data_IF_750957357053
#
_entry.id   IF_750957357053
#
_cell.length_a   1.000
_cell.length_b   1.000
_cell.length_c   1.000
_cell.angle_alpha   90.00
_cell.angle_beta   90.00
_cell.angle_gamma   90.00
#
_symmetry.space_group_name_H-M   'P 1'
#
loop_
_entity.id
_entity.type
_entity.pdbx_description
1 polymer ?
#
# COMPACT_ATOMS: atom_id res chain seq x y z
N UNK A 1 17.97 7.04 2.65
CA UNK A 1 17.78 7.19 0.94
C UNK A 1 15.83 7.42 0.94
N UNK A 2 15.60 8.19 -0.16
CA UNK A 2 14.10 8.49 0.38
C UNK A 2 13.72 7.60 -0.89
N UNK A 3 12.21 7.42 -0.67
CA UNK A 3 11.90 6.62 -1.24
C UNK A 3 11.24 7.22 -2.63
N UNK A 4 11.99 6.64 -4.06
CA UNK A 4 11.61 7.00 -4.63
C UNK A 4 10.28 7.66 -5.57
N UNK A 5 9.05 7.65 -4.66
CA UNK A 5 7.85 7.70 -4.96
C UNK A 5 7.49 9.38 -5.50
N UNK A 6 8.35 10.01 -5.03
CA UNK A 6 8.69 11.67 -4.77
C UNK A 6 9.33 12.59 -5.80
N UNK A 7 8.92 11.94 -7.33
CA UNK A 7 9.50 12.42 -8.90
C UNK A 7 8.26 13.20 -9.40
N UNK A 8 7.30 14.23 -9.33
CA UNK A 8 6.55 14.85 -9.50
C UNK A 8 6.76 16.05 -9.91
N UNK A 9 7.37 16.38 -10.98
CA UNK A 9 7.34 18.33 -11.21
C UNK A 9 6.52 18.39 -12.33
N UNK A 10 5.20 18.57 -12.24
CA UNK A 10 4.43 19.44 -13.30
C UNK A 10 2.95 18.22 -12.87
N UNK A 11 2.00 18.38 -13.04
CA UNK A 11 0.53 17.80 -13.18
C UNK A 11 -0.24 16.83 -11.66
N UNK A 12 0.56 16.78 -10.61
CA UNK A 12 -0.27 15.77 -9.68
C UNK A 12 -1.49 16.18 -9.17
N UNK A 13 -2.21 17.12 -10.06
CA UNK A 13 -3.25 17.24 -9.42
C UNK A 13 -4.48 16.60 -10.59
N UNK A 14 -3.92 15.79 -11.16
CA UNK A 14 -4.83 15.12 -12.13
C UNK A 14 -5.80 13.91 -11.53
N UNK A 15 -6.51 13.97 -12.00
CA UNK A 15 -7.22 12.30 -11.88
C UNK A 15 -6.84 11.35 -12.62
N UNK A 16 -5.82 11.14 -13.95
CA UNK A 16 -5.56 10.53 -13.83
C UNK A 16 -3.84 10.06 -13.31
N UNK A 17 -3.43 11.54 -13.03
CA UNK A 17 -2.24 11.40 -12.67
C UNK A 17 -2.29 10.71 -10.60
N UNK A 18 -3.55 10.74 -10.12
CA UNK A 18 -3.94 9.80 -8.97
C UNK A 18 -4.18 8.54 -9.11
N UNK A 19 -4.74 8.38 -10.89
CA UNK A 19 -4.98 7.34 -10.49
C UNK A 19 -3.58 6.05 -11.20
N UNK A 20 -2.53 7.02 -11.55
CA UNK A 20 -1.29 6.26 -11.83
C UNK A 20 -0.57 6.00 -10.85
N UNK A 21 -0.60 6.54 -9.79
CA UNK A 21 0.37 7.07 -8.67
C UNK A 21 0.50 5.62 -8.03
N UNK A 22 -0.11 4.99 -7.90
CA UNK A 22 0.32 3.90 -7.42
C UNK A 22 1.04 2.73 -8.16
N UNK A 23 1.20 3.02 -9.14
CA UNK A 23 1.74 2.27 -10.00
C UNK A 23 3.87 3.23 -10.34
N UNK A 24 3.51 4.12 -10.02
CA UNK A 24 4.98 4.94 -9.80
C UNK A 24 6.26 4.71 -8.93
N UNK A 25 5.46 4.16 -7.99
CA UNK A 25 6.54 3.39 -6.49
C UNK A 25 6.54 2.05 -6.37
N UNK A 26 7.76 1.68 -6.52
CA UNK A 26 8.13 0.59 -5.98
C UNK A 26 7.59 -0.53 -4.70
N UNK A 27 7.61 0.75 -4.00
CA UNK A 27 7.35 0.30 -2.70
C UNK A 27 5.47 -0.07 -2.76
N UNK A 28 4.77 0.59 -3.56
CA UNK A 28 2.97 0.31 -3.62
C UNK A 28 2.92 -0.96 -4.47
N UNK A 29 4.25 -1.15 -5.19
CA UNK A 29 3.99 -2.47 -6.35
C UNK A 29 4.51 -3.41 -5.58
N UNK A 30 5.28 -3.35 -4.50
CA UNK A 30 5.75 -4.40 -3.80
C UNK A 30 4.23 -4.75 -2.57
N UNK A 31 3.80 -4.08 -2.13
CA UNK A 31 3.09 -4.35 -1.45
C UNK A 31 1.29 -4.72 -2.33
N UNK A 32 0.99 -4.22 -2.93
CA UNK A 32 0.23 -4.80 -3.90
C UNK A 32 0.52 -6.21 -4.26
N UNK A 33 1.75 -6.75 -4.75
CA UNK A 33 2.04 -7.83 -4.78
C UNK A 33 1.36 -8.74 -3.60
N UNK A 34 2.65 -8.51 -3.05
CA UNK A 34 2.34 -8.88 -1.28
C UNK A 34 1.07 -9.48 -0.51
N UNK A 35 0.30 -8.30 -0.92
CA UNK A 35 -1.04 -8.98 -0.12
C UNK A 35 -1.83 -9.30 -1.52
N UNK A 36 -1.63 -9.22 -2.47
CA UNK A 36 -2.32 -10.11 -3.88
C UNK A 36 -1.66 -11.89 -3.42
N UNK A 37 -0.42 -12.00 -3.28
CA UNK A 37 -0.19 -13.17 -2.73
C UNK A 37 -0.46 -13.46 -1.30
N UNK A 38 0.02 -13.03 -0.46
CA UNK A 38 -0.80 -13.31 0.76
C UNK A 38 -2.80 -13.35 0.77
N UNK A 39 -3.31 -13.12 0.24
CA UNK A 39 -4.88 -12.86 -0.06
C UNK A 39 -5.07 -14.61 -0.53
N UNK A 40 -4.70 -14.68 -1.40
CA UNK A 40 -4.60 -15.71 -2.59
C UNK A 40 -3.66 -16.96 -1.61
N UNK A 41 -2.78 -16.83 -0.79
CA UNK A 41 -2.54 -17.76 0.19
C UNK A 41 -3.38 -18.31 0.75
N UNK A 42 -4.44 -17.41 1.68
CA UNK A 42 -5.07 -17.95 2.89
C UNK A 42 -6.38 -17.87 2.11
N UNK A 43 -6.98 -17.76 0.84
CA UNK A 43 -8.06 -17.83 -0.16
C UNK A 43 -9.59 -17.71 0.86
N UNK A 44 -10.50 -18.29 0.42
CA UNK A 44 -12.20 -17.48 1.12
C UNK A 44 -12.17 -16.22 0.93
N UNK A 45 -12.52 -15.51 1.86
CA UNK A 45 -13.39 -13.85 2.28
C UNK A 45 -11.80 -13.01 2.12
N UNK A 46 -10.64 -13.63 2.16
CA UNK A 46 -9.40 -13.02 2.28
C UNK A 46 -8.90 -12.05 0.63
N UNK A 47 -9.35 -13.26 -0.32
CA UNK A 47 -9.06 -12.51 -1.81
C UNK A 47 -9.60 -11.35 -1.69
N UNK A 48 -10.88 -10.77 -1.57
CA UNK A 48 -11.03 -9.80 -1.61
C UNK A 48 -10.93 -8.74 -0.28
N UNK A 49 -11.46 -9.22 1.03
CA UNK A 49 -11.19 -8.14 2.19
C UNK A 49 -9.55 -7.43 2.61
N UNK A 50 -8.30 -8.41 2.40
CA UNK A 50 -7.50 -7.51 2.45
C UNK A 50 -7.15 -6.50 0.84
N UNK A 51 -7.12 -7.13 -0.19
CA UNK A 51 -7.02 -6.02 -1.47
C UNK A 51 -8.05 -4.57 -0.62
N UNK A 52 -8.88 -5.09 -0.57
CA UNK A 52 -10.10 -4.09 -0.64
C UNK A 52 -9.67 -3.23 0.70
N UNK A 53 -9.00 -3.43 1.89
CA UNK A 53 -8.70 -2.99 2.66
C UNK A 53 -6.93 -1.70 2.24
N UNK A 54 -6.31 -2.63 2.08
CA UNK A 54 -5.48 -1.68 1.24
C UNK A 54 -5.92 -0.65 0.28
N UNK A 55 -6.56 -0.90 -0.30
CA UNK A 55 -7.51 0.48 -1.04
C UNK A 55 -7.82 1.14 -0.61
N UNK A 56 -8.88 1.27 0.60
CA UNK A 56 -9.35 1.84 1.76
C UNK A 56 -8.18 2.72 2.36
N UNK A 57 -7.17 2.20 2.96
CA UNK A 57 -6.04 2.36 3.75
C UNK A 57 -5.27 3.78 2.19
N UNK A 58 -4.92 3.36 1.43
CA UNK A 58 -4.51 4.25 0.40
C UNK A 58 -5.09 5.63 -0.28
N UNK A 59 -6.29 5.36 -0.50
CA UNK A 59 -7.46 6.77 -0.45
C UNK A 59 -7.48 7.27 0.70
N UNK A 60 -7.68 6.53 2.25
CA UNK A 60 -7.37 7.66 3.24
C UNK A 60 -5.85 8.17 3.30
N UNK A 61 -4.72 7.85 3.06
CA UNK A 61 -3.69 8.58 2.89
C UNK A 61 -3.55 9.64 1.80
N UNK A 62 -4.32 9.09 0.59
CA UNK A 62 -4.28 10.23 -0.32
C UNK A 62 -4.86 11.39 -0.17
N UNK A 63 -6.24 11.31 0.86
CA UNK A 63 -7.06 12.72 1.31
C UNK A 63 -6.16 13.14 2.14
N UNK A 64 -5.62 12.85 3.07
CA UNK A 64 -5.01 13.08 4.26
C UNK A 64 -3.74 14.11 3.45
N UNK A 65 -3.17 13.56 2.18
CA UNK A 65 -2.16 14.53 1.52
C UNK A 65 -2.67 15.85 1.21
N UNK A 66 -3.78 15.04 0.30
CA UNK A 66 -4.69 16.51 -0.34
C UNK A 66 -5.02 17.21 0.63
N UNK A 67 -5.50 17.29 1.64
CA UNK A 67 -5.79 17.92 3.00
C UNK A 67 -4.59 18.75 3.49
N UNK A 68 -3.41 18.53 3.84
CA UNK A 68 -2.06 18.56 3.44
C UNK A 68 -1.70 18.71 5.24
N UNK A 69 -2.66 17.54 5.61
CA UNK A 69 -2.62 16.93 7.07
C UNK A 69 -0.84 16.60 7.58
N UNK A 70 -0.29 17.06 8.48
CA UNK A 70 1.63 16.70 8.47
C UNK A 70 0.86 15.17 9.26
N UNK A 71 1.48 14.23 8.32
CA UNK A 71 1.46 12.61 9.37
C UNK A 71 3.16 12.76 9.34
N UNK A 72 3.66 11.87 10.42
CA UNK A 72 5.02 12.21 10.87
C UNK A 72 5.28 10.27 10.75
N UNK A 73 6.37 10.42 10.21
CA UNK A 73 6.96 8.95 9.97
C UNK A 73 6.25 7.98 8.98
N UNK A 74 5.89 8.90 7.68
CA UNK A 74 5.06 7.96 6.59
C UNK A 74 6.06 7.00 5.93
N UNK A 75 7.60 7.65 5.66
CA UNK A 75 8.52 6.89 5.51
C UNK A 75 8.85 5.47 6.21
N UNK A 76 9.43 5.24 7.49
CA UNK A 76 9.64 4.72 8.01
C UNK A 76 8.68 3.86 8.20
N UNK A 77 7.16 3.81 8.20
CA UNK A 77 6.09 3.35 8.28
C UNK A 77 5.94 2.45 6.83
N UNK A 78 6.07 2.79 5.42
CA UNK A 78 5.68 2.23 5.33
C UNK A 78 7.14 1.44 4.04
N UNK A 79 8.36 1.42 5.04
CA UNK A 79 9.45 0.72 4.59
C UNK A 79 9.26 -0.42 5.35
N UNK A 80 8.57 -0.31 7.13
CA UNK A 80 7.99 -1.51 7.99
C UNK A 80 6.91 -2.20 7.08
N UNK A 81 5.93 -1.08 6.82
CA UNK A 81 4.79 -1.96 5.94
C UNK A 81 5.07 -3.41 5.16
N UNK A 82 6.22 -3.27 3.89
CA UNK A 82 6.73 -3.50 2.69
C UNK A 82 7.69 -4.77 3.93
N UNK A 83 8.06 -4.71 4.76
CA UNK A 83 9.22 -5.84 5.18
C UNK A 83 7.82 -6.64 6.18
N UNK A 84 7.01 -6.44 6.88
CA UNK A 84 6.22 -6.65 7.58
C UNK A 84 5.09 -7.48 6.33
N UNK A 85 4.74 -7.46 5.78
CA UNK A 85 3.62 -7.89 4.72
C UNK A 85 4.94 -9.03 3.69
N UNK A 86 6.15 -8.90 3.34
CA UNK A 86 6.88 -9.72 3.15
C UNK A 86 7.49 -10.83 3.92
N UNK A 87 7.13 -10.39 5.27
CA UNK A 87 7.94 -11.15 6.29
C UNK A 87 6.38 -12.36 6.56
N UNK A 88 4.71 -12.07 5.99
CA UNK A 88 4.05 -12.73 6.32
C UNK A 88 4.08 -13.35 4.98
N UNK A 89 4.24 -12.79 3.64
CA UNK A 89 4.42 -13.87 3.03
C UNK A 89 4.93 -14.94 2.86
N UNK A 90 6.43 -14.74 2.85
CA UNK A 90 7.84 -15.30 2.67
C UNK A 90 7.81 -17.01 4.31
N UNK A 91 6.90 -16.44 5.29
CA UNK A 91 7.12 -17.23 6.31
C UNK A 91 5.83 -17.98 6.18
N UNK A 92 4.53 -17.67 5.34
CA UNK A 92 2.77 -18.34 4.95
C UNK A 92 2.29 -18.17 6.51
N UNK A 93 2.86 -17.10 6.69
CA UNK A 93 1.97 -16.98 7.88
C UNK A 93 0.41 -16.86 7.77
N UNK A 94 0.03 -17.92 8.65
CA UNK A 94 -1.59 -17.79 8.27
C UNK A 94 -2.60 -17.37 9.91
N UNK A 95 -3.35 -16.04 9.36
CA UNK A 95 -4.06 -15.16 10.17
C UNK A 95 -5.19 -15.28 9.77
N UNK A 96 -6.36 -14.97 10.89
CA UNK A 96 -7.61 -14.65 10.77
C UNK A 96 -7.63 -13.40 9.49
N UNK A 97 -8.62 -13.51 8.94
CA UNK A 97 -9.21 -12.53 7.85
C UNK A 97 -9.44 -10.79 8.79
N UNK A 98 -9.89 -11.10 10.13
CA UNK A 98 -10.00 -9.79 9.99
C UNK A 98 -8.33 -9.15 11.03
N UNK A 99 -7.12 -9.64 10.49
CA UNK A 99 -6.00 -9.18 10.89
C UNK A 99 -5.24 -8.11 9.74
N UNK A 100 -6.55 -8.40 8.46
CA UNK A 100 -6.01 -7.48 7.33
C UNK A 100 -7.02 -6.22 7.19
#
# INVERSE_FOLDING_TARGET
>A
MPAYAHVGIGTASSFTAGLAHPLSGLDHMTAMVAVGLWAAMKGGKAVWAWPLAFVGVMLAGGALGMLHVPVPFVEPGILASVVALGLLVALAIDLPVSAG
#
